data_IF_132775187915
#
_entry.id   IF_132775187915
#
_cell.length_a   1.000
_cell.length_b   1.000
_cell.length_c   1.000
_cell.angle_alpha   90.00
_cell.angle_beta   90.00
_cell.angle_gamma   90.00
#
_symmetry.space_group_name_H-M   'P 1'
#
loop_
_entity.id
_entity.type
_entity.pdbx_description
1 polymer ?
#
# COMPACT_ATOMS: atom_id res chain seq x y z
N UNK A 1 0.78 28.74 9.41
CA UNK A 1 2.07 28.02 8.95
C UNK A 1 2.38 28.69 7.53
N UNK A 2 3.71 29.03 6.95
CA UNK A 2 3.81 29.29 5.29
C UNK A 2 3.20 28.74 4.74
N UNK A 3 2.57 28.84 3.38
CA UNK A 3 2.24 28.30 2.42
C UNK A 3 3.24 28.31 1.15
N UNK A 4 3.26 27.15 0.43
CA UNK A 4 3.76 27.14 -1.02
C UNK A 4 2.49 26.66 -1.64
N UNK A 5 2.60 26.68 -3.31
CA UNK A 5 2.09 26.13 -4.36
C UNK A 5 2.96 25.43 -5.31
N UNK A 6 2.33 24.36 -5.28
CA UNK A 6 2.99 23.00 -6.46
C UNK A 6 2.44 22.92 -7.38
N UNK A 7 2.92 22.81 -8.42
CA UNK A 7 1.89 23.22 -9.78
C UNK A 7 1.60 24.36 -10.47
N UNK A 8 0.30 24.28 -10.54
CA UNK A 8 -0.66 25.43 -10.82
C UNK A 8 -1.11 25.86 -9.62
N UNK A 9 -2.32 25.49 -8.76
CA UNK A 9 -3.19 25.63 -7.88
C UNK A 9 -2.32 24.97 -6.50
N UNK A 10 -1.70 23.57 -6.54
CA UNK A 10 -1.91 23.06 -5.12
C UNK A 10 -1.55 23.88 -4.19
N UNK A 11 -2.18 24.02 -3.08
CA UNK A 11 -1.49 24.83 -1.75
C UNK A 11 -0.87 23.75 -0.76
N UNK A 12 -0.20 24.20 -0.08
CA UNK A 12 0.64 23.05 0.69
C UNK A 12 1.37 23.84 2.22
N UNK A 13 1.32 23.31 2.93
CA UNK A 13 2.28 23.59 4.44
C UNK A 13 3.78 23.85 3.64
N UNK A 14 4.73 24.63 3.49
CA UNK A 14 5.94 25.36 3.20
C UNK A 14 6.59 24.03 3.88
N UNK A 15 6.53 22.95 5.00
CA UNK A 15 7.57 22.08 5.58
C UNK A 15 6.34 21.11 5.97
N UNK A 16 6.84 19.91 5.63
CA UNK A 16 5.86 18.61 5.51
C UNK A 16 6.84 17.94 6.88
N UNK A 17 6.23 16.53 7.65
CA UNK A 17 6.69 16.22 8.96
C UNK A 17 7.30 14.59 8.17
N UNK A 18 8.49 14.52 8.02
CA UNK A 18 9.19 13.44 7.83
C UNK A 18 8.94 12.60 8.79
N UNK A 19 8.09 11.02 8.87
CA UNK A 19 8.18 10.24 9.75
C UNK A 19 8.81 9.17 9.36
N UNK A 20 9.68 8.46 8.39
CA UNK A 20 10.14 7.67 8.58
C UNK A 20 11.31 6.94 9.99
N UNK A 21 11.71 7.88 10.60
CA UNK A 21 12.22 7.27 11.75
C UNK A 21 11.26 7.03 12.88
N UNK A 22 9.94 6.90 12.72
CA UNK A 22 8.70 5.98 13.91
C UNK A 22 8.82 5.14 13.17
N UNK A 23 9.15 4.39 12.17
CA UNK A 23 9.10 2.67 12.04
C UNK A 23 11.03 2.47 12.30
N UNK A 24 11.97 3.21 11.60
CA UNK A 24 12.81 2.17 10.94
C UNK A 24 14.07 3.56 10.51
N UNK A 25 15.25 2.74 10.76
CA UNK A 25 16.74 3.70 10.08
C UNK A 25 16.96 4.92 11.09
N UNK A 26 16.59 5.17 12.42
CA UNK A 26 16.45 5.97 13.35
C UNK A 26 16.71 5.29 15.15
N UNK A 27 17.10 4.28 15.20
CA UNK A 27 17.05 3.77 16.15
C UNK A 27 15.74 2.40 16.45
N UNK A 28 15.57 2.68 17.72
CA UNK A 28 13.86 1.66 17.64
C UNK A 28 12.80 2.22 17.15
N UNK A 29 12.15 1.72 16.33
CA UNK A 29 10.72 2.20 16.38
C UNK A 29 9.66 2.69 17.45
N UNK A 30 9.23 4.06 16.72
CA UNK A 30 8.43 4.67 18.16
C UNK A 30 7.18 3.64 18.66
N UNK A 31 6.43 3.91 19.64
CA UNK A 31 5.28 3.29 19.85
C UNK A 31 4.25 3.85 19.16
N UNK A 32 3.35 2.85 18.73
CA UNK A 32 2.05 2.99 17.99
C UNK A 32 1.28 4.21 18.52
N UNK A 33 1.10 4.03 19.89
CA UNK A 33 0.26 5.28 20.87
C UNK A 33 1.12 6.64 20.52
N UNK A 34 2.50 6.45 20.68
CA UNK A 34 3.04 7.88 20.45
C UNK A 34 3.40 8.48 19.29
N UNK A 35 2.89 7.58 18.23
CA UNK A 35 3.25 8.52 16.78
C UNK A 35 1.83 8.88 16.40
N UNK A 36 0.78 8.02 17.30
CA UNK A 36 -0.74 8.60 16.56
C UNK A 36 -0.55 9.91 17.24
N UNK A 37 -0.03 10.01 18.72
CA UNK A 37 0.10 11.70 19.67
C UNK A 37 0.26 12.31 19.12
N UNK A 38 1.85 11.93 18.46
CA UNK A 38 2.46 13.16 17.62
C UNK A 38 1.34 13.64 16.13
N UNK A 39 0.86 12.77 15.25
CA UNK A 39 0.26 13.30 14.67
C UNK A 39 -1.11 13.91 14.84
N UNK A 40 -1.80 13.76 16.12
CA UNK A 40 -2.78 14.36 16.71
C UNK A 40 -2.47 16.05 17.10
N UNK A 41 -0.73 15.77 17.71
CA UNK A 41 -0.30 17.12 18.19
C UNK A 41 -0.35 17.75 16.35
N UNK A 42 0.29 17.34 15.73
CA UNK A 42 0.81 18.13 14.04
C UNK A 42 -0.60 18.54 13.94
N UNK A 43 -1.48 18.03 13.93
CA UNK A 43 -2.96 18.23 13.22
C UNK A 43 -3.55 19.24 13.66
N UNK A 44 -3.49 19.67 15.35
CA UNK A 44 -3.62 20.62 15.80
C UNK A 44 -3.44 22.36 16.02
N UNK A 45 -1.76 21.63 15.44
CA UNK A 45 -1.16 22.85 15.02
C UNK A 45 -1.26 23.56 13.27
N UNK A 46 -1.34 21.92 12.18
CA UNK A 46 -1.57 22.36 11.10
C UNK A 46 -2.12 21.47 10.84
N UNK A 47 -3.51 21.44 10.06
CA UNK A 47 -4.56 20.57 9.52
C UNK A 47 -3.57 19.66 8.82
N UNK A 48 -3.45 18.30 8.77
CA UNK A 48 -2.39 17.37 7.73
C UNK A 48 -3.31 16.84 7.12
N UNK A 49 -3.13 17.18 5.60
CA UNK A 49 -3.84 16.95 4.45
C UNK A 49 -3.84 15.06 4.41
N UNK A 50 -2.73 14.55 4.71
CA UNK A 50 -2.25 13.26 4.63
C UNK A 50 -1.25 12.35 5.12
N UNK A 51 -1.23 11.42 5.47
CA UNK A 51 0.56 10.45 5.80
C UNK A 51 0.71 9.59 4.64
N UNK A 52 1.46 9.63 4.83
CA UNK A 52 2.32 8.29 3.16
C UNK A 52 2.20 6.89 4.54
N UNK A 53 2.23 5.74 4.46
CA UNK A 53 2.46 4.94 4.97
C UNK A 53 2.61 3.22 3.69
N UNK A 54 2.90 2.11 3.74
CA UNK A 54 3.20 0.87 3.39
C UNK A 54 1.66 0.70 3.44
N UNK A 55 0.91 0.18 2.47
CA UNK A 55 -0.23 -0.03 2.09
C UNK A 55 -0.60 -0.80 1.04
N UNK A 56 -1.00 -2.58 1.35
CA UNK A 56 -1.34 -3.76 0.14
C UNK A 56 -1.82 -4.74 0.55
N UNK A 57 -2.50 -5.38 -0.13
CA UNK A 57 -3.20 -6.55 0.35
C UNK A 57 -1.98 -7.45 1.37
N UNK A 58 -1.30 -7.76 0.83
CA UNK A 58 -0.28 -8.21 1.82
C UNK A 58 0.56 -7.25 3.34
N UNK A 59 0.48 -6.15 3.07
CA UNK A 59 0.68 -5.32 4.39
C UNK A 59 -0.24 -4.11 4.85
N UNK A 60 -0.73 -4.88 5.84
CA UNK A 60 -2.06 -4.45 6.28
C UNK A 60 -2.28 -3.69 7.58
N UNK A 61 -1.17 -3.82 8.09
CA UNK A 61 -0.49 -3.50 9.82
C UNK A 61 -1.27 -2.09 10.11
N UNK A 62 -1.31 -1.21 9.17
CA UNK A 62 -1.33 -0.15 9.22
C UNK A 62 -3.08 0.18 9.32
N UNK A 63 -3.75 -0.59 9.11
CA UNK A 63 -5.43 -0.44 8.80
C UNK A 63 -5.93 -0.20 10.39
N UNK A 64 -5.45 -0.28 11.63
CA UNK A 64 -5.50 -0.12 12.69
C UNK A 64 -5.03 1.48 13.39
N UNK A 65 -4.84 2.50 12.00
CA UNK A 65 -4.54 3.72 12.11
C UNK A 65 -5.67 4.45 11.53
N UNK A 66 -7.07 3.84 10.80
CA UNK A 66 -7.64 4.27 10.56
C UNK A 66 -9.16 4.47 10.87
N UNK A 67 -9.01 4.60 12.05
CA UNK A 67 -10.06 5.45 13.19
C UNK A 67 -9.77 6.91 13.29
N UNK A 68 -8.07 6.96 13.46
CA UNK A 68 -7.88 8.20 13.79
C UNK A 68 -7.56 8.94 12.85
N UNK A 69 -7.64 8.16 11.34
CA UNK A 69 -7.04 8.75 10.23
C UNK A 69 -8.76 9.42 9.94
N UNK A 70 -10.09 8.51 9.96
CA UNK A 70 -11.39 9.50 9.62
C UNK A 70 -11.57 10.68 10.86
N UNK A 71 -11.44 10.27 12.26
CA UNK A 71 -11.66 11.10 13.38
C UNK A 71 -10.82 12.70 12.93
N UNK A 72 -9.61 12.50 12.20
CA UNK A 72 -8.80 14.09 11.63
C UNK A 72 -9.04 14.24 10.69
N UNK A 73 -9.71 13.39 10.00
CA UNK A 73 -9.93 13.68 8.32
C UNK A 73 -8.87 13.79 7.64
N UNK A 74 -7.65 12.90 7.61
CA UNK A 74 -6.85 12.81 6.84
C UNK A 74 -6.38 11.51 6.02
N UNK A 75 -6.20 11.96 4.92
CA UNK A 75 -5.60 10.64 3.94
C UNK A 75 -4.76 9.87 4.46
N UNK A 76 -4.26 8.92 3.34
CA UNK A 76 -3.73 7.72 3.16
C UNK A 76 -3.06 7.90 1.99
N UNK A 77 -1.71 8.11 1.47
CA UNK A 77 -0.91 7.70 0.55
C UNK A 77 -0.23 6.42 0.48
N UNK A 78 -0.70 5.62 0.18
CA UNK A 78 -0.41 4.10 0.02
C UNK A 78 0.87 3.78 -0.74
N UNK A 79 2.28 3.73 -0.23
CA UNK A 79 3.37 3.44 -0.99
C UNK A 79 3.38 1.82 -0.97
N UNK A 80 4.15 1.27 -1.82
CA UNK A 80 4.26 -0.48 -2.53
C UNK A 80 2.76 -0.43 -2.20
N UNK A 81 2.13 -0.48 -3.30
CA UNK A 81 0.71 -0.72 -3.16
C UNK A 81 0.68 -2.67 -3.58
N UNK A 82 1.50 -2.68 -4.91
CA UNK A 82 1.02 -3.94 -5.43
C UNK A 82 2.98 -4.90 -4.95
N UNK A 83 3.16 -4.86 -3.26
CA UNK A 83 3.90 -5.78 -2.70
C UNK A 83 5.36 -5.61 -4.05
N UNK A 84 5.87 -4.35 -4.41
CA UNK A 84 7.03 -4.57 -5.23
C UNK A 84 6.93 -5.16 -6.65
N UNK A 85 5.42 -5.31 -6.79
CA UNK A 85 5.36 -5.73 -8.04
C UNK A 85 4.70 -7.31 -8.16
N UNK A 86 4.81 -8.09 -7.13
CA UNK A 86 4.37 -9.27 -6.54
C UNK A 86 3.06 -9.83 -6.70
N UNK A 87 1.92 -8.65 -6.38
CA UNK A 87 0.56 -8.90 -6.71
C UNK A 87 0.22 -8.76 -8.03
N UNK A 88 0.69 -8.05 -9.35
CA UNK A 88 0.73 -8.37 -10.40
C UNK A 88 0.51 -9.73 -10.72
N UNK A 89 1.31 -10.89 -10.23
CA UNK A 89 0.77 -12.07 -10.84
C UNK A 89 2.49 -12.38 -11.73
N UNK A 90 2.78 -11.76 -12.38
CA UNK A 90 3.86 -11.53 -13.03
C UNK A 90 5.22 -12.54 -12.82
N UNK A 91 5.46 -12.66 -11.62
CA UNK A 91 5.93 -13.33 -10.96
C UNK A 91 6.22 -15.08 -10.85
N UNK A 92 6.66 -15.44 -10.91
CA UNK A 92 6.85 -17.16 -10.51
C UNK A 92 8.25 -17.46 -9.75
N UNK A 93 8.20 -18.88 -10.00
CA UNK A 93 9.52 -19.35 -9.31
C UNK A 93 10.41 -19.39 -10.29
N UNK A 94 10.80 -19.45 -11.33
CA UNK A 94 11.50 -19.34 -12.04
C UNK A 94 12.10 -17.78 -12.44
N UNK A 95 11.44 -16.36 -11.61
CA UNK A 95 11.58 -15.63 -11.63
C UNK A 95 13.20 -15.07 -10.67
N UNK A 96 13.86 -14.17 -11.39
CA UNK A 96 15.37 -14.19 -10.83
C UNK A 96 15.58 -12.60 -11.32
N UNK A 97 16.28 -12.02 -9.74
CA UNK A 97 16.80 -10.57 -9.78
C UNK A 97 18.27 -10.87 -9.96
N UNK A 98 18.83 -9.48 -10.21
CA UNK A 98 20.44 -9.21 -10.45
C UNK A 98 20.28 -8.47 -9.01
N UNK A 99 21.15 -9.00 -8.08
CA UNK A 99 21.06 -8.75 -6.51
C UNK A 99 22.39 -7.30 -6.24
N UNK A 100 22.61 -6.85 -7.91
CA UNK A 100 23.62 -5.97 -7.68
C UNK A 100 22.42 -4.76 -8.56
N UNK A 101 21.37 -4.76 -8.72
CA UNK A 101 20.44 -4.00 -9.41
C UNK A 101 19.00 -3.40 -9.22
N UNK A 102 18.61 -4.97 -8.78
CA UNK A 102 17.43 -4.99 -7.99
C UNK A 102 17.29 -5.55 -6.70
N UNK A 103 16.46 -4.53 -6.20
CA UNK A 103 16.91 -5.33 -4.54
C UNK A 103 15.37 -5.96 -4.58
N UNK A 104 14.61 -6.49 -4.98
CA UNK A 104 13.57 -7.83 -4.61
C UNK A 104 14.33 -8.88 -4.98
N UNK A 105 15.58 -9.18 -5.56
CA UNK A 105 16.44 -10.07 -4.92
C UNK A 105 16.80 -10.89 -3.48
N UNK A 106 16.41 -9.99 -2.47
CA UNK A 106 16.40 -9.61 -1.02
C UNK A 106 14.90 -9.90 -0.52
N UNK A 107 14.04 -9.59 -1.16
CA UNK A 107 12.85 -9.29 -0.49
C UNK A 107 11.77 -10.80 0.22
N UNK A 108 11.73 -10.68 1.23
CA UNK A 108 10.82 -11.99 1.54
C UNK A 108 9.75 -12.40 0.83
N UNK A 109 8.91 -11.52 -0.27
CA UNK A 109 7.86 -12.30 -0.72
C UNK A 109 8.06 -12.36 -2.35
N UNK A 110 9.81 -12.55 -2.87
CA UNK A 110 10.41 -13.29 -3.87
C UNK A 110 11.53 -14.74 -3.18
N UNK A 111 11.50 -14.59 -1.97
CA UNK A 111 12.45 -16.00 -1.64
C UNK A 111 12.06 -17.40 -2.02
N UNK A 112 12.75 -17.90 -2.16
CA UNK A 112 12.12 -19.64 -2.19
C UNK A 112 11.20 -19.88 -1.52
N UNK A 113 10.25 -20.82 -2.16
CA UNK A 113 9.05 -20.99 -1.42
C UNK A 113 8.06 -19.84 -1.24
N UNK A 114 8.50 -18.61 -1.22
CA UNK A 114 7.52 -17.66 -1.34
C UNK A 114 6.25 -17.66 -2.10
N UNK A 115 6.34 -18.09 -3.31
CA UNK A 115 5.85 -18.27 -4.04
C UNK A 115 4.57 -18.95 -4.08
N UNK A 116 5.05 -20.16 -3.54
CA UNK A 116 4.15 -21.04 -3.26
C UNK A 116 2.97 -20.89 -2.35
N UNK A 117 3.72 -19.93 -1.04
CA UNK A 117 3.56 -20.50 0.09
C UNK A 117 1.90 -18.58 -0.39
N UNK A 118 2.14 -18.35 -1.48
CA UNK A 118 0.86 -16.90 -1.65
C UNK A 118 0.15 -17.28 -3.06
N UNK A 119 0.24 -18.53 -3.01
CA UNK A 119 -0.53 -18.85 -4.49
C UNK A 119 -1.93 -18.83 -4.04
N UNK A 120 -2.65 -19.52 -3.03
CA UNK A 120 -3.83 -18.69 -2.65
C UNK A 120 -4.20 -17.68 -2.69
N UNK A 121 -3.57 -16.30 -2.36
CA UNK A 121 -3.79 -14.74 -2.90
C UNK A 121 -3.75 -14.54 -4.70
N UNK A 122 -2.49 -15.02 -5.03
CA UNK A 122 -2.35 -14.90 -6.44
C UNK A 122 -3.63 -15.38 -7.23
N UNK A 123 -4.30 -17.01 -6.48
CA UNK A 123 -5.51 -17.56 -7.62
C UNK A 123 -6.74 -16.63 -7.11
N UNK A 124 -7.09 -16.00 -5.84
CA UNK A 124 -7.99 -14.95 -5.13
C UNK A 124 -7.73 -13.89 -6.14
N UNK A 125 -6.78 -12.93 -6.83
CA UNK A 125 -6.69 -12.38 -7.51
C UNK A 125 -6.88 -12.17 -9.03
N UNK A 126 -6.56 -13.64 -9.52
CA UNK A 126 -6.51 -14.41 -10.75
C UNK A 126 -8.26 -14.12 -10.68
N UNK A 127 -8.72 -15.02 -10.40
CA UNK A 127 -10.20 -15.03 -10.09
C UNK A 127 -11.18 -13.73 -10.01
N UNK A 128 -11.21 -12.87 -9.32
CA UNK A 128 -11.26 -11.40 -9.14
C UNK A 128 -11.06 -10.62 -10.15
N UNK A 129 -10.13 -10.87 -11.00
CA UNK A 129 -9.87 -10.37 -12.38
C UNK A 129 -10.99 -10.38 -13.34
N UNK A 130 -10.77 -11.99 -13.40
CA UNK A 130 -11.45 -12.71 -14.38
C UNK A 130 -13.02 -12.09 -14.16
N UNK A 131 -13.47 -12.12 -13.35
CA UNK A 131 -15.14 -11.50 -12.98
C UNK A 131 -14.99 -9.91 -13.08
N UNK A 132 -14.28 -9.20 -13.12
CA UNK A 132 -14.18 -7.79 -13.36
C UNK A 132 -13.75 -7.48 -14.75
N UNK A 133 -12.89 -8.34 -15.57
CA UNK A 133 -12.75 -8.17 -16.84
C UNK A 133 -11.12 -7.72 -16.98
N UNK A 134 -10.22 -7.19 -15.64
CA UNK A 134 -9.90 -6.50 -15.10
C UNK A 134 -8.41 -7.47 -15.26
N UNK A 135 -7.35 -6.96 -14.70
CA UNK A 135 -5.61 -7.79 -14.45
C UNK A 135 -5.40 -7.83 -12.57
N UNK A 136 -4.51 -8.70 -12.15
CA UNK A 136 -4.35 -8.85 -10.72
C UNK A 136 -4.28 -7.62 -10.12
N UNK A 137 -3.00 -7.07 -10.89
CA UNK A 137 -2.73 -5.74 -10.68
C UNK A 137 -4.07 -4.43 -10.50
N UNK A 138 -4.58 -4.53 -11.21
CA UNK A 138 -5.73 -3.85 -11.14
C UNK A 138 -6.94 -4.09 -10.27
N UNK A 139 -7.08 -5.62 -9.93
CA UNK A 139 -8.00 -5.59 -8.66
C UNK A 139 -6.96 -5.47 -7.09
N UNK A 140 -5.80 -5.31 -6.93
CA UNK A 140 -5.14 -5.17 -6.11
C UNK A 140 -5.43 -3.91 -5.98
N UNK A 141 -4.91 -2.65 -6.85
CA UNK A 141 -5.46 -1.43 -6.77
C UNK A 141 -6.57 -0.79 -6.21
N UNK A 142 -7.66 -1.46 -6.99
CA UNK A 142 -9.09 -1.47 -6.80
C UNK A 142 -9.28 -1.58 -5.66
N UNK A 143 -9.36 -2.86 -5.10
CA UNK A 143 -9.44 -3.24 -3.42
C UNK A 143 -9.55 -1.90 -2.28
N UNK A 144 -7.87 -1.20 -2.25
CA UNK A 144 -7.90 0.06 -1.73
C UNK A 144 -8.47 0.89 -1.91
N UNK A 145 -8.96 1.34 -3.15
CA UNK A 145 -9.52 2.80 -3.66
C UNK A 145 -11.17 2.50 -3.29
N UNK A 146 -11.34 1.19 -3.35
CA UNK A 146 -12.66 0.70 -3.00
C UNK A 146 -12.93 0.60 -1.44
N UNK A 147 -12.39 0.16 -0.75
CA UNK A 147 -11.92 0.43 0.66
C UNK A 147 -12.22 1.47 1.73
N UNK A 148 -11.53 2.52 1.11
CA UNK A 148 -11.74 3.77 1.91
C UNK A 148 -11.59 4.80 0.78
N UNK A 149 -12.52 5.91 1.12
CA UNK A 149 -12.61 7.00 0.00
C UNK A 149 -11.35 8.03 0.22
N UNK A 150 -10.62 7.69 1.25
CA UNK A 150 -9.60 8.91 1.76
C UNK A 150 -7.87 7.76 1.29
N UNK A 151 -8.03 6.28 0.72
CA UNK A 151 -6.71 6.11 0.13
C UNK A 151 -6.70 6.16 -1.26
N UNK A 152 -4.97 6.56 -1.39
CA UNK A 152 -4.64 7.10 -2.46
C UNK A 152 -3.44 6.02 -2.82
N UNK A 153 -3.53 4.95 -3.74
CA UNK A 153 -1.98 4.40 -3.81
C UNK A 153 -1.46 5.18 -4.84
N UNK A 154 0.16 5.08 -4.65
CA UNK A 154 1.21 5.43 -5.53
C UNK A 154 1.78 4.27 -6.43
N UNK A 155 1.00 3.28 -7.15
CA UNK A 155 1.93 2.59 -7.88
C UNK A 155 3.34 3.20 -8.97
N UNK A 156 4.39 3.07 -8.69
CA UNK A 156 5.90 3.23 -9.45
C UNK A 156 6.11 2.37 -10.78
N UNK A 157 6.01 2.90 -11.87
CA UNK A 157 6.58 1.85 -13.08
C UNK A 157 6.94 3.02 -13.92
N UNK A 158 7.90 1.66 -14.93
CA UNK A 158 8.66 2.81 -15.90
C UNK A 158 8.33 2.65 -17.52
N UNK A 159 6.89 2.47 -17.50
CA UNK A 159 6.61 1.65 -18.62
C UNK A 159 5.01 1.72 -18.91
N UNK A 160 4.99 2.98 -19.91
CA UNK A 160 3.74 3.69 -20.01
C UNK A 160 2.71 2.82 -20.21
N UNK A 161 2.45 1.48 -20.62
CA UNK A 161 1.26 0.69 -20.82
C UNK A 161 0.78 0.27 -18.93
N UNK A 162 2.16 -0.40 -18.48
CA UNK A 162 1.84 -0.48 -17.03
C UNK A 162 1.22 1.14 -16.32
N UNK A 163 1.30 1.85 -16.53
CA UNK A 163 0.87 3.40 -16.10
C UNK A 163 -0.33 3.23 -16.64
N UNK A 164 -0.68 3.10 -17.61
CA UNK A 164 -2.38 3.42 -18.15
C UNK A 164 -2.90 1.93 -17.52
N UNK A 165 -2.29 1.12 -17.51
CA UNK A 165 -2.92 -0.04 -16.85
C UNK A 165 -3.32 0.07 -15.31
N UNK A 166 -2.31 0.99 -14.01
CA UNK A 166 -2.48 1.46 -12.92
C UNK A 166 -3.54 2.21 -12.94
N UNK A 167 -3.86 3.28 -13.70
CA UNK A 167 -4.31 4.16 -13.83
C UNK A 167 -6.21 4.01 -13.80
N UNK A 168 -6.44 2.70 -15.05
CA UNK A 168 -7.29 2.52 -15.11
C UNK A 168 -7.93 1.21 -13.86
N UNK A 169 -7.25 1.36 -12.78
CA UNK A 169 -7.88 0.98 -11.49
C UNK A 169 -8.97 1.54 -10.99
N UNK A 170 -8.89 2.52 -11.18
CA UNK A 170 -9.68 3.86 -10.61
C UNK A 170 -11.32 3.80 -11.38
N UNK A 171 -11.27 2.86 -12.81
CA UNK A 171 -12.76 2.56 -13.16
C UNK A 171 -13.23 1.14 -12.92
N UNK A 172 -12.51 0.66 -11.70
CA UNK A 172 -12.69 -0.62 -11.26
C UNK A 172 -13.74 -0.71 -10.33
N UNK A 173 -14.99 -0.97 -10.18
CA UNK A 173 -15.82 -0.93 -8.64
C UNK A 173 -16.24 -2.48 -7.99
N UNK A 174 -15.56 -2.24 -6.92
CA UNK A 174 -15.77 -3.50 -6.17
C UNK A 174 -16.36 -2.96 -5.12
N UNK A 175 -17.78 -4.09 -4.77
CA UNK A 175 -18.84 -3.33 -4.02
C UNK A 175 -18.77 -3.74 -2.93
N UNK A 176 -18.66 -3.34 -1.71
CA UNK A 176 -18.92 -3.55 -0.32
C UNK A 176 -18.63 -4.77 0.14
N UNK A 177 -19.40 -6.04 -0.64
CA UNK A 177 -19.67 -7.05 -0.31
C UNK A 177 -18.23 -7.61 -0.97
N UNK A 178 -17.99 -7.41 -1.85
CA UNK A 178 -16.76 -8.03 -2.69
C UNK A 178 -15.41 -7.54 -2.01
N UNK A 179 -15.14 -6.45 -1.62
CA UNK A 179 -14.44 -5.95 -0.68
C UNK A 179 -14.52 -7.02 0.97
N UNK A 180 -15.58 -7.07 1.26
CA UNK A 180 -15.84 -7.76 2.77
C UNK A 180 -15.19 -8.73 2.26
N UNK A 181 -15.87 -9.46 1.34
CA UNK A 181 -15.14 -11.45 1.29
C UNK A 181 -14.11 -11.05 0.44
N UNK A 182 -12.52 -10.43 0.09
CA UNK A 182 -11.50 -10.30 -0.34
C UNK A 182 -11.03 -10.08 1.29
N UNK A 183 -11.07 -8.63 2.18
CA UNK A 183 -10.61 -9.06 3.72
C UNK A 183 -10.87 -10.39 4.42
N UNK A 184 -11.69 -10.93 4.15
CA UNK A 184 -12.32 -12.01 4.89
C UNK A 184 -11.44 -13.20 4.23
N UNK A 185 -10.85 -13.10 2.98
CA UNK A 185 -9.94 -14.53 2.21
C UNK A 185 -8.45 -14.02 2.70
N UNK A 186 -8.24 -12.84 2.72
CA UNK A 186 -6.96 -12.65 3.41
C UNK A 186 -6.81 -12.83 4.77
N UNK A 187 -7.64 -12.69 5.19
CA UNK A 187 -7.39 -13.07 7.02
C UNK A 187 -7.22 -14.41 6.94
N UNK A 188 -7.28 -15.61 6.13
CA UNK A 188 -7.58 -16.97 5.75
C UNK A 188 -5.69 -17.13 5.24
N UNK A 189 -5.28 -16.51 4.83
CA UNK A 189 -4.18 -16.61 3.83
C UNK A 189 -3.17 -16.27 4.82
N UNK A 190 -2.19 -17.30 4.77
CA UNK A 190 -1.23 -17.36 5.38
C UNK A 190 0.07 -17.23 4.39
N UNK A 191 -0.10 -15.55 4.74
CA UNK A 191 1.19 -15.17 3.24
C UNK A 191 2.22 -14.87 3.77
N UNK A 192 3.64 -14.91 3.00
CA UNK A 192 4.79 -14.70 3.54
C UNK A 192 5.12 -13.29 4.06
N UNK A 193 5.90 -12.98 5.04
CA UNK A 193 6.94 -11.39 5.11
C UNK A 193 7.06 -10.78 3.40
N UNK A 194 6.35 -9.76 3.67
CA UNK A 194 6.99 -8.73 2.77
C UNK A 194 7.78 -7.45 3.25
N UNK A 195 8.91 -7.08 1.98
CA UNK A 195 9.93 -6.08 2.79
C UNK A 195 9.23 -5.14 3.47
N UNK A 196 9.84 -4.79 5.20
CA UNK A 196 9.30 -3.71 5.70
C UNK A 196 8.48 -3.53 6.22
N UNK A 197 7.66 -4.92 6.08
CA UNK A 197 6.42 -5.13 7.70
C UNK A 197 7.48 -6.50 8.41
N UNK A 198 7.73 -5.76 9.70
CA UNK A 198 8.01 -7.25 11.17
C UNK A 198 6.55 -8.04 11.24
N UNK A 199 7.38 -9.45 10.71
CA UNK A 199 6.25 -9.80 11.46
C UNK A 199 6.59 -10.17 13.00
N UNK A 200 5.13 -10.03 13.53
CA UNK A 200 5.07 -9.94 15.14
C UNK A 200 5.06 -11.43 15.39
#
# INVERSE_FOLDING_TARGET
MQTRTLGKDLQVSAVGLGCMGFSHAYGAPTESGEAVRLLRRANAVCPVTAVQNRYSMMARQYEALFPTLEELGVGLVAFSPMANGFLTGSYGKDSRFDPKTDYRAGMPQFAPGAIDQNQPLLDLLRRMAQEKQATPAQISLAWMLCKKPWIVPIPGTRKEARMAENAGAAGIALTPAEVAALDQALDRVEMSGVFGVNKN
#
